data_IF_116850230828
#
_entry.id   IF_116850230828
#
_cell.length_a   1.000
_cell.length_b   1.000
_cell.length_c   1.000
_cell.angle_alpha   90.00
_cell.angle_beta   90.00
_cell.angle_gamma   90.00
#
_symmetry.space_group_name_H-M   'P 1'
#
loop_
_entity.id
_entity.type
_entity.pdbx_description
1 polymer ?
#
# COMPACT_ATOMS: atom_id res chain seq x y z
N UNK A 1 10.90 -9.37 10.63
CA UNK A 1 11.73 -8.24 9.95
C UNK A 1 11.06 -7.14 9.21
N UNK A 2 11.24 -5.67 8.90
CA UNK A 2 10.70 -4.91 8.17
C UNK A 2 11.43 -4.04 7.29
N UNK A 3 11.33 -3.38 6.35
CA UNK A 3 11.98 -2.10 5.86
C UNK A 3 11.03 -1.31 5.80
N UNK A 4 11.82 0.20 5.65
CA UNK A 4 10.52 1.23 5.19
C UNK A 4 11.84 2.11 4.28
N UNK A 5 11.10 2.66 2.79
CA UNK A 5 11.95 3.56 2.07
C UNK A 5 11.27 4.29 1.63
N UNK A 6 11.57 5.39 1.19
CA UNK A 6 10.85 6.73 0.51
C UNK A 6 11.79 6.50 -1.38
N UNK A 7 11.03 6.38 -1.86
CA UNK A 7 11.44 6.16 -3.36
C UNK A 7 10.23 7.29 -4.66
N UNK A 8 11.23 7.85 -5.14
CA UNK A 8 10.66 8.55 -6.41
C UNK A 8 11.48 8.17 -7.88
N UNK A 9 10.46 7.55 -8.14
CA UNK A 9 10.84 7.03 -9.91
C UNK A 9 10.41 8.07 -10.66
N UNK A 10 10.74 8.14 -11.89
CA UNK A 10 10.85 8.83 -12.99
C UNK A 10 10.93 8.55 -14.25
N UNK A 11 10.59 8.47 -15.35
CA UNK A 11 10.70 8.02 -16.41
C UNK A 11 10.85 8.98 -17.79
N UNK A 12 11.81 8.93 -18.67
CA UNK A 12 11.41 10.34 -19.74
C UNK A 12 10.35 9.36 -20.70
N UNK A 13 9.42 10.55 -21.13
CA UNK A 13 8.11 10.24 -21.89
C UNK A 13 8.68 11.09 -23.11
N UNK A 14 7.70 10.67 -24.02
CA UNK A 14 8.65 11.40 -25.99
C UNK A 14 7.32 11.82 -25.92
N UNK A 15 7.17 13.22 -25.53
CA UNK A 15 5.91 14.19 -26.43
C UNK A 15 6.38 14.50 -27.63
N UNK A 16 6.28 14.17 -28.60
CA UNK A 16 6.05 14.82 -30.19
C UNK A 16 7.90 14.80 -30.31
N UNK A 17 8.68 15.88 -30.13
CA UNK A 17 10.08 15.53 -30.20
C UNK A 17 10.88 16.23 -29.53
N UNK A 18 9.86 16.11 -28.43
CA UNK A 18 10.86 16.45 -26.78
C UNK A 18 10.63 15.17 -26.24
N UNK A 19 11.58 14.96 -25.29
CA UNK A 19 11.73 14.33 -24.10
C UNK A 19 11.03 14.85 -22.80
N UNK A 20 10.11 14.59 -22.00
CA UNK A 20 10.01 15.01 -21.22
C UNK A 20 9.99 14.12 -19.31
N UNK A 21 11.17 14.53 -18.37
CA UNK A 21 11.22 13.58 -17.16
C UNK A 21 9.70 13.41 -16.51
N UNK A 22 9.12 12.17 -16.30
CA UNK A 22 7.66 12.56 -15.57
C UNK A 22 7.89 11.81 -14.14
N UNK A 23 7.72 12.33 -13.36
CA UNK A 23 7.30 11.36 -12.18
C UNK A 23 6.17 10.04 -11.87
N UNK A 24 7.05 8.66 -12.24
CA UNK A 24 5.69 7.96 -11.87
C UNK A 24 5.42 7.48 -10.96
N UNK A 25 5.92 7.61 -9.68
CA UNK A 25 5.95 6.99 -8.39
C UNK A 25 6.81 7.96 -7.47
N UNK A 26 5.94 8.55 -6.35
CA UNK A 26 6.78 9.46 -5.49
C UNK A 26 6.05 8.82 -4.10
N UNK A 27 6.84 8.38 -3.20
CA UNK A 27 6.46 7.74 -1.91
C UNK A 27 7.31 7.34 -1.15
N UNK A 28 6.20 6.43 -0.25
CA UNK A 28 7.00 5.11 0.75
C UNK A 28 6.92 3.63 0.23
N UNK A 29 7.84 2.87 0.22
CA UNK A 29 7.95 1.50 0.36
C UNK A 29 7.92 0.85 1.51
N UNK A 30 7.34 0.18 2.36
CA UNK A 30 7.40 -0.66 3.70
C UNK A 30 7.12 -2.07 3.21
N UNK A 31 8.20 -2.63 3.38
CA UNK A 31 8.38 -4.37 2.87
C UNK A 31 8.33 -5.07 4.93
N UNK A 32 7.82 -5.81 4.43
CA UNK A 32 7.37 -6.67 5.78
C UNK A 32 7.49 -8.36 5.64
N UNK A 33 7.86 -8.94 6.49
CA UNK A 33 8.19 -10.13 6.33
C UNK A 33 7.18 -11.00 7.67
N UNK A 34 6.20 -11.96 7.04
CA UNK A 34 5.28 -12.39 7.90
C UNK A 34 5.79 -13.72 8.13
N UNK A 35 5.14 -13.22 9.57
CA UNK A 35 5.53 -14.97 10.86
C UNK A 35 5.22 -15.89 10.07
N UNK A 36 3.98 -16.35 9.65
CA UNK A 36 3.58 -17.38 9.48
C UNK A 36 3.22 -17.02 7.88
N UNK A 37 4.10 -18.38 7.00
CA UNK A 37 4.35 -18.62 5.40
C UNK A 37 2.61 -19.13 4.56
N UNK A 38 2.31 -18.42 3.69
CA UNK A 38 1.42 -18.59 3.05
C UNK A 38 1.67 -18.22 1.62
N UNK A 39 0.43 -18.77 0.76
CA UNK A 39 1.47 -19.10 -0.54
C UNK A 39 0.44 -18.64 -1.63
N UNK A 40 -0.20 -17.37 -1.09
CA UNK A 40 -1.34 -16.70 -2.16
C UNK A 40 -0.41 -15.78 -2.80
N UNK A 41 -1.09 -15.09 -3.94
CA UNK A 41 -0.64 -13.76 -4.26
C UNK A 41 -2.09 -13.07 -4.30
N UNK A 42 -1.64 -11.88 -3.29
CA UNK A 42 -3.12 -11.05 -2.63
C UNK A 42 -2.99 -9.86 -3.05
N UNK A 43 -3.52 -9.04 -4.00
CA UNK A 43 -3.24 -7.80 -4.29
C UNK A 43 -4.56 -6.90 -3.53
N UNK A 44 -4.00 -5.85 -2.89
CA UNK A 44 -4.93 -4.52 -2.74
C UNK A 44 -4.82 -3.36 -3.52
N UNK A 45 -6.02 -2.65 -3.17
CA UNK A 45 -5.68 -1.04 -3.86
C UNK A 45 -6.91 -0.41 -3.56
N UNK A 46 -6.72 1.18 -3.34
CA UNK A 46 -8.03 1.98 -3.43
C UNK A 46 -8.82 1.52 -4.84
N UNK A 47 -10.32 1.21 -4.57
CA UNK A 47 -11.14 1.15 -5.11
C UNK A 47 -11.43 2.31 -6.29
N UNK A 48 -11.17 2.40 -7.92
CA UNK A 48 -10.90 3.50 -8.64
C UNK A 48 -12.05 3.29 -9.96
N UNK A 49 -13.48 1.89 -9.84
CA UNK A 49 -13.70 1.79 -10.46
C UNK A 49 -13.39 0.75 -11.30
N UNK A 50 -12.00 0.45 -11.54
CA UNK A 50 -11.12 0.00 -12.35
C UNK A 50 -10.65 -1.78 -11.92
N UNK A 51 -11.77 -2.59 -11.22
CA UNK A 51 -11.16 -4.30 -11.17
C UNK A 51 -10.79 -4.59 -12.07
N UNK A 52 -10.93 -4.78 -13.26
CA UNK A 52 -10.07 -5.27 -14.20
C UNK A 52 -8.51 -5.11 -14.93
N UNK A 53 -8.80 -4.07 -14.86
CA UNK A 53 -7.38 -3.17 -14.22
C UNK A 53 -6.30 -3.82 -13.58
N UNK A 54 -7.08 -4.27 -12.08
CA UNK A 54 -6.34 -4.70 -11.32
C UNK A 54 -5.83 -5.93 -11.59
N UNK A 55 -6.72 -6.82 -12.08
CA UNK A 55 -6.92 -8.61 -12.55
C UNK A 55 -5.67 -8.65 -13.28
N UNK A 56 -5.77 -7.39 -14.71
CA UNK A 56 -4.83 -7.79 -15.90
C UNK A 56 -3.57 -7.44 -15.63
N UNK A 57 -3.34 -6.60 -14.35
CA UNK A 57 -2.13 -5.90 -14.01
C UNK A 57 -1.21 -7.13 -13.36
N UNK A 58 -2.02 -7.33 -12.13
CA UNK A 58 -1.66 -8.41 -11.20
C UNK A 58 -1.44 -9.82 -12.17
N UNK A 59 -1.94 -10.51 -12.93
CA UNK A 59 -2.27 -11.37 -13.75
C UNK A 59 -1.00 -11.39 -15.30
N UNK A 60 -0.54 -10.01 -15.51
CA UNK A 60 0.24 -10.08 -15.80
C UNK A 60 1.73 -9.68 -15.41
N UNK A 61 1.71 -9.47 -14.09
CA UNK A 61 2.70 -9.32 -13.05
C UNK A 61 3.55 -10.62 -12.47
N UNK A 62 2.41 -11.71 -12.34
CA UNK A 62 2.95 -12.63 -11.73
C UNK A 62 2.90 -13.95 -12.53
N UNK A 63 2.39 -14.06 -13.50
CA UNK A 63 1.64 -14.68 -14.44
C UNK A 63 0.48 -15.85 -13.52
N UNK A 64 0.18 -15.69 -12.24
CA UNK A 64 -0.92 -16.30 -12.08
C UNK A 64 -2.20 -15.49 -12.03
N UNK A 65 -3.72 -16.53 -12.18
CA UNK A 65 -4.77 -16.25 -12.13
C UNK A 65 -5.40 -15.59 -11.07
N UNK A 66 -5.41 -14.40 -10.95
CA UNK A 66 -6.07 -13.81 -9.60
C UNK A 66 -7.84 -13.41 -10.00
N UNK A 67 -8.23 -13.40 -8.84
CA UNK A 67 -10.16 -13.61 -9.14
C UNK A 67 -10.18 -12.65 -7.92
N UNK A 68 -11.60 -12.13 -7.80
CA UNK A 68 -11.56 -10.95 -7.10
C UNK A 68 -12.40 -11.30 -5.57
N UNK A 69 -11.92 -10.57 -4.61
CA UNK A 69 -12.04 -11.37 -2.76
C UNK A 69 -12.96 -10.36 -2.84
N UNK A 70 -14.44 -10.72 -2.33
CA UNK A 70 -15.12 -10.15 -1.52
C UNK A 70 -14.96 -9.98 -0.15
N UNK A 71 -15.02 -8.71 0.79
CA UNK A 71 -14.92 -8.88 2.03
C UNK A 71 -15.89 -8.59 3.20
N UNK A 72 -15.63 -9.39 4.26
CA UNK A 72 -16.75 -9.14 5.28
C UNK A 72 -16.89 -8.06 5.73
N UNK A 73 -15.97 -6.93 5.50
CA UNK A 73 -15.85 -5.84 6.07
C UNK A 73 -16.41 -4.66 5.24
N UNK A 74 -17.57 -4.36 5.55
CA UNK A 74 -18.12 -3.14 4.19
C UNK A 74 -17.62 -1.92 4.04
N UNK A 75 -16.76 -1.33 4.85
CA UNK A 75 -16.31 0.14 5.10
C UNK A 75 -15.43 -0.13 3.95
N UNK A 76 -14.55 -0.93 4.48
CA UNK A 76 -13.12 -1.84 3.32
C UNK A 76 -13.60 -2.22 2.10
N UNK A 77 -14.68 -3.16 1.92
CA UNK A 77 -15.49 -3.08 0.44
C UNK A 77 -15.39 -2.48 -0.42
N UNK A 78 -15.87 -0.83 -0.13
CA UNK A 78 -15.87 0.48 -0.42
C UNK A 78 -15.06 1.29 -0.91
N UNK A 79 -13.95 0.87 0.36
CA UNK A 79 -12.85 2.01 -0.12
C UNK A 79 -11.72 1.16 -0.74
N UNK A 80 -11.87 -0.51 -0.78
CA UNK A 80 -10.32 -1.68 -1.77
C UNK A 80 -10.60 -2.56 -2.51
N UNK A 81 -10.15 -2.22 -3.70
CA UNK A 81 -10.31 -3.93 -4.94
C UNK A 81 -9.82 -4.76 -3.77
N UNK A 82 -9.79 -6.08 -3.79
CA UNK A 82 -8.74 -7.33 -3.39
C UNK A 82 -9.17 -8.71 -4.58
N UNK A 83 -7.96 -8.80 -5.03
CA UNK A 83 -8.04 -9.81 -5.94
C UNK A 83 -6.79 -11.20 -4.94
N UNK A 84 -6.58 -12.22 -5.38
CA UNK A 84 -6.52 -13.35 -5.03
C UNK A 84 -6.52 -14.23 -5.97
N UNK A 85 -4.84 -15.60 -6.00
CA UNK A 85 -5.06 -16.66 -6.17
C UNK A 85 -5.91 -17.70 -5.14
N UNK A 86 -5.83 -17.33 -4.04
CA UNK A 86 -6.97 -17.97 -2.98
C UNK A 86 -7.65 -17.00 -2.02
N UNK A 87 -8.97 -17.00 -2.54
CA UNK A 87 -9.79 -16.50 -1.45
C UNK A 87 -9.94 -16.41 -0.27
N UNK A 88 -10.05 -18.32 0.36
CA UNK A 88 -9.56 -18.00 1.65
C UNK A 88 -8.89 -17.36 2.72
N UNK A 89 -7.57 -17.90 1.84
CA UNK A 89 -6.36 -17.03 2.58
C UNK A 89 -6.11 -15.66 2.37
N UNK A 90 -6.75 -14.98 1.55
CA UNK A 90 -6.82 -13.71 1.39
C UNK A 90 -7.83 -13.29 2.69
N UNK A 91 -8.73 -13.53 2.99
CA UNK A 91 -9.84 -13.30 4.14
C UNK A 91 -9.29 -13.66 5.19
N UNK A 92 -8.33 -14.30 5.30
CA UNK A 92 -7.77 -14.72 6.77
C UNK A 92 -6.64 -13.80 6.76
N UNK A 93 -5.77 -13.24 5.62
CA UNK A 93 -5.08 -12.31 5.76
C UNK A 93 -5.75 -11.02 5.80
N UNK A 94 -6.32 -10.40 5.26
CA UNK A 94 -7.19 -9.30 5.64
C UNK A 94 -8.37 -9.55 6.62
N UNK A 95 -7.50 -9.97 7.67
CA UNK A 95 -8.82 -9.98 8.74
C UNK A 95 -9.46 -8.33 9.21
N UNK A 96 -10.94 -8.47 9.98
CA UNK A 96 -11.35 -7.32 9.93
C UNK A 96 -10.49 -6.13 10.93
N UNK A 97 -9.63 -6.81 11.86
CA UNK A 97 -8.69 -5.82 12.65
C UNK A 97 -7.53 -5.34 11.74
N UNK A 98 -7.56 -6.14 10.77
CA UNK A 98 -6.46 -5.32 9.87
C UNK A 98 -6.46 -4.76 8.52
N UNK A 99 -8.21 -5.04 8.39
CA UNK A 99 -8.22 -4.10 7.55
C UNK A 99 -9.03 -2.52 8.09
N UNK A 100 -9.63 -2.54 8.91
CA UNK A 100 -9.57 -1.23 10.19
C UNK A 100 -8.02 -0.87 10.28
N UNK A 101 -6.89 -0.77 10.31
CA UNK A 101 -5.85 -0.86 10.50
C UNK A 101 -5.35 -0.11 9.10
N UNK A 102 -5.61 -1.03 8.22
CA UNK A 102 -5.29 -0.31 6.56
C UNK A 102 -6.19 0.99 6.49
N UNK A 103 -7.48 1.41 7.08
CA UNK A 103 -8.37 2.49 6.77
C UNK A 103 -7.69 3.44 7.65
N UNK A 104 -7.30 2.92 8.87
CA UNK A 104 -6.34 4.73 9.15
C UNK A 104 -5.07 4.47 8.57
N UNK A 105 -4.48 4.10 8.01
CA UNK A 105 -3.27 4.00 8.00
C UNK A 105 -3.87 5.21 6.25
N UNK A 106 -4.62 4.90 5.43
CA UNK A 106 -4.83 5.33 4.74
C UNK A 106 -5.36 7.04 4.60
N UNK A 107 -6.31 7.07 6.02
CA UNK A 107 -6.66 8.32 6.39
C UNK A 107 -5.14 9.00 6.74
N UNK A 108 -4.33 8.37 7.38
CA UNK A 108 -3.09 8.89 7.91
C UNK A 108 -2.27 9.79 6.81
N UNK A 109 -2.27 9.00 5.34
CA UNK A 109 -1.67 9.45 4.29
C UNK A 109 -2.31 10.28 3.38
N UNK A 110 -3.87 10.61 4.23
CA UNK A 110 -4.81 11.69 3.18
C UNK A 110 -5.17 10.76 1.66
N UNK A 111 -5.30 9.40 1.84
CA UNK A 111 -6.15 8.86 0.81
C UNK A 111 -5.06 8.53 -0.55
N UNK A 112 -4.08 8.87 -0.36
CA UNK A 112 -2.81 8.21 -1.77
C UNK A 112 -2.57 7.16 -2.03
N UNK A 113 -3.42 6.42 -3.31
CA UNK A 113 -2.82 5.63 -4.42
C UNK A 113 -2.45 4.45 -3.42
N UNK A 114 -3.03 4.02 -2.28
CA UNK A 114 -2.18 3.16 -1.36
C UNK A 114 -2.68 1.10 -2.00
N UNK A 115 -1.50 0.71 -2.12
CA UNK A 115 -1.50 -0.49 -2.40
C UNK A 115 -0.38 -1.30 -1.64
N UNK A 116 -1.54 -2.49 -1.37
CA UNK A 116 -1.03 -3.93 -1.03
C UNK A 116 -0.88 -5.00 -1.90
N UNK A 117 0.55 -5.61 -1.82
CA UNK A 117 0.88 -7.09 -2.29
C UNK A 117 1.31 -8.28 -1.36
N UNK A 118 0.46 -9.22 -1.10
CA UNK A 118 0.67 -10.43 -0.53
C UNK A 118 1.47 -11.29 -1.42
N UNK A 119 2.76 -11.88 -0.95
CA UNK A 119 3.20 -12.38 -1.99
C UNK A 119 4.60 -13.59 -1.01
N UNK A 120 4.62 -14.55 -1.18
CA UNK A 120 5.86 -15.71 -1.10
C UNK A 120 6.32 -15.33 0.67
N UNK A 121 4.98 -14.87 1.57
CA UNK A 121 5.41 -14.98 3.04
C UNK A 121 6.06 -13.69 2.93
N UNK A 122 5.42 -12.26 2.15
CA UNK A 122 5.52 -10.87 2.74
C UNK A 122 4.79 -10.27 2.50
N UNK A 123 4.58 -9.52 3.00
CA UNK A 123 3.89 -8.12 2.42
C UNK A 123 4.50 -6.96 1.79
N UNK A 124 4.44 -5.86 0.95
CA UNK A 124 4.87 -4.83 0.42
C UNK A 124 3.30 -4.00 0.55
N UNK A 125 3.60 -2.73 1.02
CA UNK A 125 2.76 -1.68 1.00
C UNK A 125 3.41 -0.46 0.46
N UNK A 126 2.61 -0.06 -0.02
CA UNK A 126 3.48 0.97 -1.39
C UNK A 126 2.08 2.28 -1.53
N UNK A 127 2.14 3.37 -0.91
CA UNK A 127 1.62 4.73 -0.45
C UNK A 127 2.34 5.82 -1.37
N UNK A 128 1.80 6.49 -2.53
CA UNK A 128 2.06 7.11 -2.85
C UNK A 128 1.82 8.60 -1.93
N UNK A 129 2.95 9.03 -1.56
CA UNK A 129 3.08 10.44 -0.86
C UNK A 129 4.14 11.53 -1.21
N UNK A 130 3.77 13.03 -1.31
CA UNK A 130 4.88 14.15 -1.51
C UNK A 130 5.70 14.14 -0.30
N UNK A 131 7.07 14.05 -0.24
CA UNK A 131 8.05 14.05 0.61
C UNK A 131 8.05 13.52 1.75
N UNK A 132 7.74 12.61 2.62
CA UNK A 132 7.68 12.66 3.97
C UNK A 132 8.73 12.59 5.10
N UNK A 133 9.73 12.37 4.14
CA UNK A 133 10.84 13.09 4.85
C UNK A 133 11.95 13.77 4.88
N UNK A 134 11.13 14.81 3.53
CA UNK A 134 12.09 15.98 3.34
C UNK A 134 11.77 17.25 4.79
N UNK A 135 13.07 17.39 5.41
CA UNK A 135 12.86 18.85 5.96
C UNK A 135 12.51 19.80 5.16
N UNK A 136 11.39 20.46 5.95
CA UNK A 136 11.05 22.00 5.02
C UNK A 136 12.44 22.99 4.80
N UNK A 137 11.85 23.29 3.78
CA UNK A 137 12.69 24.80 3.79
C UNK A 137 13.33 25.86 4.75
N UNK A 138 13.73 26.16 4.87
CA UNK A 138 14.10 27.55 6.08
C UNK A 138 12.95 28.36 6.91
N UNK A 139 11.67 27.97 6.44
CA UNK A 139 10.48 28.35 6.96
C UNK A 139 9.84 27.87 8.56
N UNK A 140 10.57 27.97 9.43
CA UNK A 140 10.03 27.38 10.75
C UNK A 140 8.86 27.66 11.27
N UNK A 141 7.99 28.24 10.70
CA UNK A 141 6.30 28.15 11.40
C UNK A 141 5.83 26.94 10.64
N UNK A 142 6.31 26.27 9.51
CA UNK A 142 5.43 24.74 9.31
C UNK A 142 6.35 23.23 10.11
N UNK A 143 6.95 23.56 10.50
CA UNK A 143 8.02 22.26 10.84
C UNK A 143 7.17 21.72 11.80
N UNK A 144 6.74 22.31 12.96
CA UNK A 144 5.79 21.77 13.97
C UNK A 144 5.04 20.43 13.64
N UNK A 145 4.22 21.34 12.51
CA UNK A 145 2.77 20.69 12.03
C UNK A 145 3.25 19.08 11.24
N UNK A 146 4.21 19.32 10.19
CA UNK A 146 4.73 18.25 9.27
C UNK A 146 5.30 17.50 10.09
N UNK A 147 5.78 17.65 11.26
CA UNK A 147 7.01 16.74 11.98
C UNK A 147 5.62 16.00 13.00
N UNK A 148 4.66 16.76 13.36
CA UNK A 148 3.12 15.78 13.86
C UNK A 148 2.70 15.02 12.83
N UNK A 149 2.61 15.48 11.63
CA UNK A 149 2.13 13.96 10.56
C UNK A 149 2.77 13.29 10.52
N UNK A 150 4.07 13.61 10.42
CA UNK A 150 5.09 12.24 9.73
C UNK A 150 5.25 11.52 11.30
N UNK A 151 5.33 11.65 12.37
CA UNK A 151 4.86 11.12 13.34
C UNK A 151 3.86 10.02 13.26
N UNK A 152 1.99 10.63 13.23
CA UNK A 152 1.19 9.84 12.52
C UNK A 152 1.18 8.96 11.86
N UNK A 153 1.78 9.51 10.92
CA UNK A 153 2.04 8.29 9.58
C UNK A 153 3.26 7.12 9.85
N UNK A 154 4.33 7.44 10.70
CA UNK A 154 5.20 6.54 10.90
C UNK A 154 4.00 5.27 12.14
N UNK A 155 3.67 6.24 12.97
CA UNK A 155 2.96 5.55 13.83
C UNK A 155 1.90 4.71 13.36
N UNK A 156 1.41 5.34 12.24
CA UNK A 156 0.02 4.42 11.65
C UNK A 156 0.60 2.67 10.72
N UNK A 157 2.34 3.08 10.25
CA UNK A 157 2.80 1.91 9.56
C UNK A 157 3.50 1.02 10.85
N UNK A 158 3.79 1.46 11.84
CA UNK A 158 4.00 0.51 12.88
C UNK A 158 2.59 -0.44 13.29
N UNK A 159 1.85 0.21 13.73
CA UNK A 159 0.24 -0.33 14.00
C UNK A 159 0.03 -1.22 13.10
N UNK A 160 0.09 -1.12 11.79
CA UNK A 160 -0.39 -1.92 10.58
C UNK A 160 0.75 -3.50 11.00
N UNK A 161 1.96 -3.27 11.12
CA UNK A 161 3.32 -3.95 11.12
C UNK A 161 2.46 -4.97 12.39
N UNK A 162 1.96 -4.22 13.61
CA UNK A 162 1.57 -4.79 14.91
C UNK A 162 0.34 -6.03 14.48
N UNK A 163 -0.40 -5.24 13.88
CA UNK A 163 -1.85 -6.26 13.32
C UNK A 163 -1.64 -7.20 12.49
N UNK A 164 -0.45 -6.53 11.78
CA UNK A 164 -0.28 -8.59 10.95
C UNK A 164 0.94 -9.25 12.00
N UNK A 165 0.92 -8.98 12.96
CA UNK A 165 1.95 -9.55 13.86
C UNK A 165 1.44 -10.56 14.85
N UNK A 166 0.07 -9.80 15.09
CA UNK A 166 -1.07 -10.79 16.78
C UNK A 166 -1.84 -11.55 15.98
N UNK A 167 -2.00 -12.11 15.14
CA UNK A 167 -2.37 -13.27 14.43
C UNK A 167 -1.30 -14.18 13.96
N UNK A 168 0.11 -13.64 14.19
CA UNK A 168 1.03 -14.68 14.11
C UNK A 168 1.76 -15.46 15.01
N UNK A 169 1.20 -15.68 16.38
CA UNK A 169 0.70 -16.27 17.74
C UNK A 169 -0.35 -17.00 17.98
#
# INVERSE_FOLDING_TARGET
EGTLHEAHLQEYQQQGKHRRLVTVFQGVVMGYQFARPFSSTTLVRQDMGLLNGLINFGSRLTGLKLEPVKMVHPDFERRFEVVSTDQVEARYLLHPAFCERLMEMEAAFNGQNMRLAFAQGRVVVVIETKDMFESGGIEADGDDARFATTIDQLGSLIDLTQALNERAR
#
